data_IF_513179857161
#
_entry.id   IF_513179857161
#
_cell.length_a   1.000
_cell.length_b   1.000
_cell.length_c   1.000
_cell.angle_alpha   90.00
_cell.angle_beta   90.00
_cell.angle_gamma   90.00
#
_symmetry.space_group_name_H-M   'P 1'
#
loop_
_entity.id
_entity.type
_entity.pdbx_description
1 polymer ?
#
# COMPACT_ATOMS: atom_id res chain seq x y z
N UNK A 1 -33.93 14.47 -13.32
CA UNK A 1 -34.75 13.71 -13.75
C UNK A 1 -34.46 12.59 -13.73
N UNK A 2 -35.84 11.29 -12.99
CA UNK A 2 -35.43 10.07 -12.68
C UNK A 2 -35.74 9.27 -14.31
N UNK A 3 -34.93 8.39 -14.67
CA UNK A 3 -35.11 7.86 -15.79
C UNK A 3 -35.35 6.10 -15.06
N UNK A 4 -36.32 5.57 -15.95
CA UNK A 4 -36.79 4.20 -15.50
C UNK A 4 -36.47 3.19 -16.62
N UNK A 5 -35.80 2.04 -16.57
CA UNK A 5 -35.38 0.78 -17.36
C UNK A 5 -35.67 -0.09 -16.64
N UNK A 6 -36.01 -1.47 -17.75
CA UNK A 6 -36.84 -2.25 -17.54
C UNK A 6 -35.59 -3.04 -18.09
N UNK A 7 -34.60 -3.89 -16.91
CA UNK A 7 -33.36 -4.70 -17.45
C UNK A 7 -33.55 -6.21 -16.94
N UNK A 8 -33.38 -7.08 -17.90
CA UNK A 8 -33.65 -8.64 -18.13
C UNK A 8 -32.54 -8.94 -17.06
N UNK A 9 -32.49 -9.84 -15.94
CA UNK A 9 -31.95 -10.58 -15.19
C UNK A 9 -31.17 -11.23 -16.39
N UNK A 10 -29.89 -11.71 -16.65
CA UNK A 10 -29.29 -12.66 -17.91
C UNK A 10 -29.16 -14.20 -16.43
N UNK A 11 -28.91 -15.31 -17.26
CA UNK A 11 -28.82 -16.55 -16.44
C UNK A 11 -27.85 -16.90 -15.54
N UNK A 12 -26.70 -15.88 -15.72
CA UNK A 12 -25.85 -15.82 -14.94
C UNK A 12 -26.08 -14.73 -13.63
N UNK A 13 -27.27 -14.67 -13.55
CA UNK A 13 -27.28 -12.74 -12.63
C UNK A 13 -26.50 -11.73 -13.42
N UNK A 14 -26.12 -12.06 -14.46
CA UNK A 14 -25.75 -10.49 -14.99
C UNK A 14 -26.68 -9.32 -15.44
N UNK A 15 -26.56 -8.44 -15.09
CA UNK A 15 -27.23 -7.16 -15.33
C UNK A 15 -26.57 -6.56 -16.50
N UNK A 16 -27.44 -6.12 -17.80
CA UNK A 16 -26.65 -5.13 -18.56
C UNK A 16 -27.27 -4.14 -18.99
N UNK A 17 -26.65 -3.21 -18.29
CA UNK A 17 -26.47 -1.41 -18.65
C UNK A 17 -27.20 -1.11 -19.74
N UNK A 18 -28.42 -0.34 -19.45
CA UNK A 18 -28.69 0.30 -20.54
C UNK A 18 -28.07 0.99 -21.43
N UNK A 19 -28.62 1.40 -22.67
CA UNK A 19 -27.68 2.37 -23.59
C UNK A 19 -27.02 3.60 -23.40
N UNK A 20 -28.50 4.03 -23.02
CA UNK A 20 -28.49 5.62 -22.70
C UNK A 20 -27.36 5.72 -21.07
N UNK A 21 -27.44 4.57 -20.63
CA UNK A 21 -26.53 4.86 -19.13
C UNK A 21 -25.29 4.21 -19.71
N UNK A 22 -24.86 3.46 -20.70
CA UNK A 22 -23.35 3.30 -21.09
C UNK A 22 -22.51 4.37 -21.52
N UNK A 23 -23.78 5.29 -22.41
CA UNK A 23 -23.90 6.37 -23.25
C UNK A 23 -23.04 7.59 -22.20
N UNK A 24 -23.53 7.62 -21.33
CA UNK A 24 -23.46 8.79 -20.18
C UNK A 24 -22.68 8.79 -19.73
N UNK A 25 -21.72 7.33 -19.22
CA UNK A 25 -20.98 6.52 -18.51
C UNK A 25 -18.92 6.87 -19.96
N UNK A 26 -19.33 7.02 -21.10
CA UNK A 26 -18.47 6.61 -22.07
C UNK A 26 -17.83 5.32 -22.19
N UNK A 27 -18.70 4.59 -21.85
CA UNK A 27 -18.65 3.17 -21.21
C UNK A 27 -17.81 1.96 -23.07
N UNK A 28 -16.56 1.90 -23.11
CA UNK A 28 -16.56 0.68 -24.05
C UNK A 28 -17.32 -0.86 -23.99
N UNK A 29 -17.48 -1.22 -25.27
CA UNK A 29 -17.92 -2.94 -25.10
C UNK A 29 -16.54 -3.15 -24.28
N UNK A 30 -16.85 -4.24 -23.38
CA UNK A 30 -16.34 -5.06 -22.80
C UNK A 30 -15.06 -4.41 -21.60
N UNK A 31 -15.18 -3.02 -21.16
CA UNK A 31 -14.82 -2.25 -20.25
C UNK A 31 -15.52 -2.87 -18.75
N UNK A 32 -14.29 -3.10 -17.87
CA UNK A 32 -14.34 -3.68 -16.51
C UNK A 32 -14.48 -2.28 -15.90
N UNK A 33 -16.05 -2.00 -15.16
CA UNK A 33 -16.28 -0.66 -14.17
C UNK A 33 -16.68 -0.86 -12.75
N UNK A 34 -16.44 -0.46 -11.80
CA UNK A 34 -16.66 -0.79 -10.65
C UNK A 34 -17.92 0.39 -10.16
N UNK A 35 -18.53 -0.44 -9.01
CA UNK A 35 -20.01 -0.06 -9.24
C UNK A 35 -20.07 -0.54 -7.33
N UNK A 36 -20.62 0.81 -6.73
CA UNK A 36 -21.12 0.88 -5.12
C UNK A 36 -22.55 0.72 -5.00
N UNK A 37 -22.86 -0.42 -4.63
CA UNK A 37 -24.54 -0.20 -4.00
C UNK A 37 -24.43 0.22 -2.85
N UNK A 38 -25.26 1.30 -2.71
CA UNK A 38 -25.08 1.71 -1.36
C UNK A 38 -26.78 1.58 -0.37
N UNK A 39 -26.41 1.24 0.73
CA UNK A 39 -27.78 0.70 1.60
C UNK A 39 -29.21 1.96 1.16
N UNK A 40 -29.09 2.35 0.55
CA UNK A 40 -30.40 3.22 0.01
C UNK A 40 -30.79 2.42 -1.02
N UNK A 41 -30.26 1.43 -1.74
CA UNK A 41 -30.45 0.97 -2.98
C UNK A 41 -29.64 1.75 -4.27
N UNK A 42 -29.02 2.99 -4.13
CA UNK A 42 -28.48 3.55 -5.37
C UNK A 42 -26.97 2.97 -5.94
N UNK A 43 -26.75 2.42 -6.99
CA UNK A 43 -25.83 2.07 -7.25
C UNK A 43 -25.00 3.52 -8.27
N UNK A 44 -23.82 3.83 -7.35
CA UNK A 44 -22.33 4.69 -8.00
C UNK A 44 -21.80 3.78 -8.52
N UNK A 45 -21.26 4.73 -9.65
CA UNK A 45 -20.36 4.20 -10.73
C UNK A 45 -18.80 4.52 -10.46
N UNK A 46 -18.01 4.05 -10.22
CA UNK A 46 -16.99 4.50 -9.84
C UNK A 46 -15.91 4.51 -10.60
N UNK A 47 -15.04 5.45 -11.31
CA UNK A 47 -13.88 5.54 -11.93
C UNK A 47 -13.60 4.08 -12.48
N UNK A 48 -12.96 4.07 -13.24
CA UNK A 48 -12.31 3.06 -13.48
C UNK A 48 -10.81 3.37 -12.68
N UNK A 49 -10.78 2.37 -11.64
CA UNK A 49 -9.66 2.70 -11.08
C UNK A 49 -8.33 3.04 -11.66
N UNK A 50 -8.14 4.45 -11.74
CA UNK A 50 -6.36 4.64 -12.64
C UNK A 50 -5.39 4.46 -11.56
N UNK A 51 -4.48 3.81 -11.67
CA UNK A 51 -3.02 4.14 -11.09
C UNK A 51 -3.33 5.06 -10.79
N UNK A 52 -3.61 5.62 -8.63
CA UNK A 52 -3.09 6.77 -8.38
C UNK A 52 -1.88 7.56 -9.42
N UNK A 53 -2.29 9.19 -9.26
CA UNK A 53 -0.96 9.37 -10.04
C UNK A 53 0.31 9.75 -9.46
N UNK A 54 1.32 9.56 -10.27
CA UNK A 54 2.50 9.57 -9.56
C UNK A 54 2.50 10.93 -8.66
N UNK A 55 3.38 10.62 -7.31
CA UNK A 55 4.10 11.58 -6.68
C UNK A 55 5.12 12.42 -7.98
N UNK A 56 5.01 14.15 -7.43
CA UNK A 56 6.34 14.30 -7.70
C UNK A 56 7.94 13.93 -7.23
N UNK A 57 8.82 13.18 -7.94
CA UNK A 57 9.74 12.68 -7.58
C UNK A 57 10.73 13.66 -6.44
N UNK A 58 10.65 15.25 -6.13
CA UNK A 58 11.49 15.93 -5.87
C UNK A 58 10.72 16.02 -4.38
N UNK A 59 8.95 16.42 -4.56
CA UNK A 59 8.44 16.37 -3.41
C UNK A 59 8.27 15.27 -2.66
N UNK A 60 8.41 13.88 -3.18
CA UNK A 60 8.45 12.73 -2.37
C UNK A 60 10.37 12.33 -1.89
N UNK A 61 11.25 12.96 -2.35
CA UNK A 61 12.40 13.26 -2.01
C UNK A 61 12.69 13.87 -0.97
N UNK A 62 11.60 14.98 -0.48
CA UNK A 62 11.73 16.10 0.29
C UNK A 62 11.26 15.32 1.34
N UNK A 63 9.78 15.34 1.36
CA UNK A 63 8.89 14.56 2.59
C UNK A 63 10.16 13.63 3.05
N UNK A 64 10.39 12.43 2.44
CA UNK A 64 11.45 11.23 3.06
C UNK A 64 12.76 11.86 3.66
N UNK A 65 13.70 13.10 3.25
CA UNK A 65 14.41 13.69 4.04
C UNK A 65 14.14 14.21 5.24
N UNK A 66 12.53 14.95 4.77
CA UNK A 66 12.03 15.75 6.60
C UNK A 66 11.83 14.48 7.36
N UNK A 67 11.12 13.23 6.96
CA UNK A 67 10.67 12.55 8.07
C UNK A 67 12.27 11.46 8.41
N UNK A 68 13.23 11.66 7.87
CA UNK A 68 14.64 11.12 8.29
C UNK A 68 15.06 12.03 9.32
N UNK A 69 14.96 13.45 8.81
CA UNK A 69 15.72 14.40 10.31
C UNK A 69 14.92 14.63 10.97
N UNK A 70 13.38 14.52 10.94
CA UNK A 70 12.49 14.79 12.33
C UNK A 70 12.04 15.98 11.93
N UNK A 71 12.16 16.94 11.09
CA UNK A 71 11.71 17.75 10.51
C UNK A 71 10.41 18.41 10.50
N UNK A 72 9.82 17.95 11.75
CA UNK A 72 8.28 18.21 11.81
C UNK A 72 7.52 19.16 11.32
N UNK A 73 7.86 20.73 10.84
CA UNK A 73 7.28 22.03 10.45
C UNK A 73 7.48 21.87 9.04
N UNK A 74 8.78 21.39 8.42
CA UNK A 74 9.03 20.78 7.15
C UNK A 74 8.04 19.70 6.06
N UNK A 75 7.45 18.72 6.96
CA UNK A 75 6.69 17.56 6.63
C UNK A 75 5.29 18.38 6.46
N UNK A 76 4.67 19.16 7.83
CA UNK A 76 3.32 19.78 7.30
C UNK A 76 3.65 20.72 6.41
N UNK A 77 4.49 21.37 6.41
CA UNK A 77 4.36 22.06 4.87
C UNK A 77 4.29 21.42 4.00
N UNK A 78 4.97 20.52 3.43
CA UNK A 78 4.96 19.89 2.50
C UNK A 78 3.68 19.21 2.18
N UNK A 79 2.83 18.54 2.85
CA UNK A 79 1.73 17.86 2.91
C UNK A 79 0.40 19.19 2.82
N UNK A 80 0.96 19.72 3.33
CA UNK A 80 -0.33 21.26 3.15
C UNK A 80 -0.72 22.01 2.11
N UNK A 81 1.14 21.54 1.30
CA UNK A 81 0.82 22.15 -0.19
C UNK A 81 0.18 21.29 -1.35
N UNK A 82 0.68 19.84 -1.06
CA UNK A 82 0.52 19.19 -2.16
C UNK A 82 0.07 17.48 -1.11
N UNK A 83 -0.81 16.52 -1.70
CA UNK A 83 -1.05 15.70 -0.60
C UNK A 83 -1.34 14.50 -2.06
N UNK A 84 -0.30 13.50 -2.41
CA UNK A 84 -0.32 12.11 -3.53
C UNK A 84 -1.09 11.15 -3.21
N UNK A 85 -1.92 10.75 -3.49
CA UNK A 85 -3.06 9.68 -2.54
C UNK A 85 -2.16 7.67 -3.37
N UNK A 86 -1.08 7.80 -4.42
CA UNK A 86 -0.16 7.15 -4.25
C UNK A 86 0.93 6.82 -3.37
N UNK A 87 1.12 7.94 -2.52
CA UNK A 87 1.98 8.15 -1.48
C UNK A 87 1.64 7.98 -0.12
N UNK A 88 0.57 7.84 0.33
CA UNK A 88 -0.18 7.89 1.47
C UNK A 88 0.33 7.31 2.70
N UNK A 89 0.70 6.03 2.34
CA UNK A 89 1.79 5.38 3.51
C UNK A 89 3.02 6.35 3.83
N UNK A 90 3.72 6.72 3.27
CA UNK A 90 5.00 7.79 3.23
C UNK A 90 4.52 9.31 3.79
N UNK A 91 3.19 9.51 3.04
CA UNK A 91 2.44 10.60 4.43
C UNK A 91 2.46 10.40 5.91
N UNK A 92 1.91 9.02 5.82
CA UNK A 92 1.62 8.90 7.62
C UNK A 92 2.42 8.89 8.29
N UNK A 93 3.70 8.38 7.78
CA UNK A 93 4.92 8.07 8.35
C UNK A 93 5.38 9.30 8.66
N UNK A 94 5.76 10.37 7.76
CA UNK A 94 6.01 11.74 7.87
C UNK A 94 5.21 12.81 9.41
N UNK A 95 3.79 12.16 9.33
CA UNK A 95 2.82 12.77 10.19
C UNK A 95 3.21 12.09 11.79
N UNK A 96 3.72 10.66 11.88
CA UNK A 96 3.97 10.22 13.10
C UNK A 96 4.80 11.49 13.69
N UNK A 97 6.02 11.37 12.56
CA UNK A 97 7.16 11.84 12.99
C UNK A 97 6.53 13.55 13.48
N UNK A 98 6.06 14.30 12.84
CA UNK A 98 5.56 15.79 12.95
C UNK A 98 4.52 15.77 14.24
N UNK A 99 4.01 14.74 14.72
CA UNK A 99 3.19 14.81 15.56
C UNK A 99 3.86 14.81 16.99
N UNK A 100 4.97 13.87 17.00
CA UNK A 100 5.92 13.36 17.99
C UNK A 100 7.15 14.82 17.66
N UNK A 101 7.08 15.90 17.13
CA UNK A 101 7.93 16.98 17.24
C UNK A 101 6.94 17.97 17.30
N UNK A 102 5.64 18.04 17.68
CA UNK A 102 4.91 18.41 18.12
C UNK A 102 4.19 20.13 17.32
N UNK A 103 4.35 19.31 15.97
CA UNK A 103 4.71 20.56 14.85
C UNK A 103 3.33 20.67 14.77
N UNK A 104 3.10 22.38 14.15
CA UNK A 104 1.83 22.54 14.42
C UNK A 104 0.95 22.14 13.40
N UNK A 105 -0.58 22.25 13.39
CA UNK A 105 -1.49 21.46 12.13
C UNK A 105 -1.25 19.90 11.81
N UNK A 106 -0.41 19.78 12.36
CA UNK A 106 0.10 17.66 12.36
C UNK A 106 -1.34 17.10 12.75
N UNK A 107 -1.88 17.30 13.67
CA UNK A 107 -3.04 16.35 14.24
C UNK A 107 -4.24 16.75 12.79
N UNK A 108 -4.42 17.93 12.55
CA UNK A 108 -5.78 18.14 11.49
C UNK A 108 -4.89 17.28 10.23
N UNK A 109 -3.78 17.65 9.70
CA UNK A 109 -3.48 16.26 8.63
C UNK A 109 -3.44 15.23 8.83
N UNK A 110 -3.23 14.62 9.94
CA UNK A 110 -3.02 13.30 10.29
C UNK A 110 -4.96 12.71 10.21
N UNK A 111 -5.76 13.52 10.33
CA UNK A 111 -6.96 13.24 10.64
C UNK A 111 -7.42 13.40 8.86
N UNK A 112 -6.89 14.08 8.13
CA UNK A 112 -6.79 14.15 6.62
C UNK A 112 -6.38 13.24 6.15
N UNK A 113 -5.55 12.77 6.13
CA UNK A 113 -4.89 11.88 5.46
C UNK A 113 -5.51 9.91 6.66
N UNK A 114 -5.47 9.97 7.17
CA UNK A 114 -6.33 8.75 8.13
C UNK A 114 -7.62 8.77 6.96
N UNK A 115 -8.51 9.66 6.64
CA UNK A 115 -9.54 9.69 6.04
C UNK A 115 -9.36 9.29 4.73
N UNK A 116 -8.43 9.68 4.16
CA UNK A 116 -8.20 9.01 2.56
C UNK A 116 -7.42 7.58 2.44
N UNK A 117 -6.82 7.18 3.25
CA UNK A 117 -6.27 5.97 3.79
C UNK A 117 -7.25 4.86 3.97
N UNK A 118 -8.49 5.25 4.77
CA UNK A 118 -9.80 4.58 4.81
C UNK A 118 -10.68 4.43 3.82
N UNK A 119 -11.09 5.40 2.51
CA UNK A 119 -10.89 5.44 1.66
C UNK A 119 -10.40 4.56 0.43
N UNK A 120 -9.13 4.56 0.59
CA UNK A 120 -8.11 3.97 -0.74
C UNK A 120 -8.34 2.42 -0.58
N UNK A 121 -8.85 2.45 1.03
CA UNK A 121 -8.57 0.71 1.67
C UNK A 121 -7.59 -0.18 1.16
N UNK A 122 -6.49 0.16 0.87
CA UNK A 122 -5.25 -0.97 0.81
C UNK A 122 -5.06 -1.53 1.91
N UNK A 123 -4.54 -2.48 2.12
CA UNK A 123 -4.19 -3.62 2.83
C UNK A 123 -2.84 -2.62 3.93
N UNK A 124 -3.17 -2.69 5.51
CA UNK A 124 -2.28 -1.66 6.06
C UNK A 124 -2.97 -0.44 6.25
N UNK A 125 -3.81 0.06 5.42
CA UNK A 125 -4.43 1.67 5.40
C UNK A 125 -4.98 1.86 6.72
N UNK A 126 -5.98 0.78 6.94
CA UNK A 126 -6.72 0.68 8.32
C UNK A 126 -6.10 1.12 9.31
N UNK A 127 -4.94 0.07 9.87
CA UNK A 127 -4.19 0.14 10.65
C UNK A 127 -3.61 1.67 11.01
N UNK A 128 -2.97 1.76 10.20
CA UNK A 128 -2.23 3.32 9.80
C UNK A 128 -3.14 4.76 9.88
N UNK A 129 -4.56 4.52 9.29
CA UNK A 129 -5.46 5.81 9.50
C UNK A 129 -5.77 5.51 11.07
N UNK A 130 -6.07 4.09 11.82
CA UNK A 130 -6.63 4.24 12.94
C UNK A 130 -5.29 4.68 13.93
N UNK A 131 -4.25 4.33 13.75
CA UNK A 131 -2.99 4.65 14.41
C UNK A 131 -3.08 6.56 14.13
N UNK A 132 -2.85 7.16 12.85
CA UNK A 132 -3.23 8.35 13.08
C UNK A 132 -3.71 9.17 14.09
N UNK A 133 -4.87 8.64 13.95
CA UNK A 133 -5.89 8.82 14.70
C UNK A 133 -5.71 9.11 16.15
N UNK A 134 -5.72 7.98 16.71
CA UNK A 134 -5.05 7.45 18.10
C UNK A 134 -3.75 8.72 18.58
N UNK A 135 -3.12 8.62 17.85
CA UNK A 135 -1.63 9.58 17.85
C UNK A 135 -1.96 10.92 17.98
N UNK A 136 -3.15 11.51 17.38
CA UNK A 136 -3.60 12.67 17.34
C UNK A 136 -4.14 12.84 17.99
N UNK A 137 -5.20 12.17 18.70
CA UNK A 137 -5.98 12.10 19.99
C UNK A 137 -5.06 12.55 20.80
N UNK A 138 -3.91 12.04 21.15
CA UNK A 138 -3.07 11.71 22.26
C UNK A 138 -3.78 10.54 23.32
N UNK A 139 -3.85 9.62 22.55
CA UNK A 139 -4.40 8.63 23.07
C UNK A 139 -3.11 7.23 23.33
N UNK A 140 -3.23 6.76 24.24
CA UNK A 140 -2.58 5.26 24.28
C UNK A 140 -3.48 3.74 23.67
N UNK A 141 -2.75 3.44 22.49
CA UNK A 141 -3.18 2.39 22.44
C UNK A 141 -2.76 1.05 23.30
N UNK A 142 -1.74 1.20 24.17
CA UNK A 142 -0.78 -0.04 24.69
C UNK A 142 -0.54 -0.91 23.73
N UNK A 143 -0.08 -0.24 22.85
CA UNK A 143 1.16 -1.50 21.62
C UNK A 143 2.37 -0.36 21.51
N UNK A 144 3.19 -0.98 21.92
CA UNK A 144 4.58 -0.77 21.32
C UNK A 144 4.40 -0.29 19.65
N UNK A 145 5.75 0.59 19.51
CA UNK A 145 5.49 0.94 18.17
C UNK A 145 7.18 0.82 17.33
N UNK A 146 7.54 0.14 16.50
CA UNK A 146 8.74 -0.26 16.24
C UNK A 146 9.13 0.05 14.88
N UNK A 147 10.37 0.48 14.65
CA UNK A 147 10.65 1.66 13.93
C UNK A 147 11.43 0.37 13.03
N UNK A 148 10.41 -0.47 11.86
CA UNK A 148 10.72 -1.37 11.12
C UNK A 148 10.97 -0.46 9.78
N UNK A 149 11.96 -1.18 9.54
CA UNK A 149 12.39 -1.33 7.73
C UNK A 149 10.99 -1.92 7.23
N UNK A 150 10.14 -1.13 6.35
CA UNK A 150 8.87 -1.45 6.04
C UNK A 150 9.31 -2.48 4.75
N UNK A 151 10.15 -2.45 3.79
CA UNK A 151 10.65 -3.03 2.57
C UNK A 151 11.09 -3.95 2.96
N UNK A 152 12.02 -4.04 3.62
CA UNK A 152 12.51 -5.43 4.57
C UNK A 152 11.88 -6.49 5.06
N UNK A 153 11.16 -6.06 5.55
CA UNK A 153 10.08 -6.53 6.57
C UNK A 153 8.88 -7.46 5.30
N UNK A 154 8.49 -6.61 4.00
CA UNK A 154 7.86 -7.16 3.41
C UNK A 154 8.43 -7.88 2.59
N UNK A 155 9.28 -7.67 1.99
CA UNK A 155 10.26 -8.80 1.42
C UNK A 155 10.28 -10.69 1.96
N UNK A 156 10.79 -10.15 3.53
CA UNK A 156 10.92 -11.09 3.99
C UNK A 156 9.08 -12.11 4.09
N UNK A 157 8.28 -11.36 4.66
CA UNK A 157 7.31 -11.60 4.27
C UNK A 157 5.86 -12.42 3.23
N UNK A 158 6.76 -11.56 1.79
CA UNK A 158 6.41 -12.48 0.43
C UNK A 158 7.14 -13.37 0.03
N UNK A 159 8.47 -13.76 0.91
CA UNK A 159 8.81 -15.08 0.72
C UNK A 159 7.77 -16.63 0.49
N UNK A 160 8.26 -17.44 -0.24
CA UNK A 160 7.59 -18.70 -0.69
C UNK A 160 6.89 -19.69 0.92
N UNK A 161 5.65 -19.82 1.06
CA UNK A 161 5.55 -19.77 2.86
C UNK A 161 5.68 -21.23 2.97
N UNK A 162 5.93 -22.12 1.91
CA UNK A 162 6.29 -23.38 2.26
C UNK A 162 8.05 -23.93 1.89
N UNK A 163 8.85 -22.59 1.40
CA UNK A 163 10.32 -23.01 0.89
C UNK A 163 10.71 -21.70 1.61
N UNK A 164 10.44 -20.71 2.00
CA UNK A 164 11.40 -19.78 2.54
C UNK A 164 11.46 -19.64 3.53
N UNK A 165 12.28 -19.55 4.29
CA UNK A 165 12.89 -19.17 5.70
C UNK A 165 12.30 -18.55 6.88
N UNK A 166 11.46 -17.22 6.27
CA UNK A 166 11.01 -16.30 6.61
C UNK A 166 12.44 -15.54 6.92
N UNK A 167 11.99 -15.13 8.30
CA UNK A 167 13.20 -14.17 8.98
C UNK A 167 12.60 -13.51 10.78
N UNK A 168 13.86 -12.57 10.96
CA UNK A 168 14.03 -11.79 12.52
C UNK A 168 13.06 -10.50 12.39
N UNK A 169 12.77 -9.74 13.44
CA UNK A 169 12.88 -8.35 13.74
C UNK A 169 13.04 -7.58 14.57
N UNK A 170 14.67 -7.49 14.45
CA UNK A 170 14.77 -6.98 15.82
C UNK A 170 13.85 -5.50 16.46
N UNK A 171 12.95 -6.08 17.43
CA UNK A 171 12.07 -4.96 18.42
C UNK A 171 12.97 -3.39 18.99
N UNK A 172 13.78 -3.35 18.97
CA UNK A 172 14.58 -2.14 19.67
C UNK A 172 15.31 -1.33 18.74
N UNK A 173 15.65 -1.90 17.20
CA UNK A 173 16.18 -0.95 16.35
C UNK A 173 15.31 -1.10 14.77
N UNK A 174 14.30 -2.22 14.77
CA UNK A 174 13.44 -1.99 13.76
C UNK A 174 14.55 -2.88 12.27
N UNK A 175 16.11 -3.66 12.64
CA UNK A 175 16.24 -4.71 11.62
C UNK A 175 15.95 -5.48 11.16
N UNK A 176 15.84 -5.84 10.16
CA UNK A 176 15.19 -7.11 9.42
C UNK A 176 16.08 -8.03 9.33
N UNK A 177 16.12 -9.02 9.43
CA UNK A 177 16.98 -10.37 9.11
C UNK A 177 16.64 -11.46 8.56
N UNK A 178 16.72 -12.03 7.03
CA UNK A 178 16.59 -12.77 6.74
C UNK A 178 16.93 -14.26 6.96
N UNK A 179 16.00 -15.40 7.31
CA UNK A 179 15.91 -16.41 8.44
C UNK A 179 17.34 -17.29 7.73
N UNK A 180 17.55 -17.35 6.30
CA UNK A 180 18.33 -17.69 5.48
C UNK A 180 19.95 -17.49 6.60
N UNK A 181 20.22 -16.52 7.24
CA UNK A 181 21.30 -16.05 8.22
C UNK A 181 21.39 -17.13 9.08
N UNK A 182 20.47 -17.39 10.01
CA UNK A 182 20.60 -18.75 11.13
C UNK A 182 21.25 -19.96 10.52
N UNK A 183 21.65 -20.14 9.17
CA UNK A 183 22.13 -21.22 8.62
C UNK A 183 23.83 -20.46 8.43
N UNK A 184 23.35 -19.85 7.89
CA UNK A 184 24.77 -18.68 7.47
C UNK A 184 25.59 -18.43 8.86
N UNK A 185 25.24 -18.07 9.56
CA UNK A 185 26.22 -17.64 11.03
C UNK A 185 25.57 -17.86 11.78
N UNK A 186 26.54 -19.37 12.83
CA UNK A 186 25.95 -19.89 13.85
C UNK A 186 26.22 -18.60 15.36
N UNK A 187 26.63 -17.97 15.03
CA UNK A 187 26.88 -16.64 16.18
C UNK A 187 25.46 -15.74 16.08
N UNK A 188 24.68 -15.90 14.91
CA UNK A 188 23.15 -15.11 14.95
C UNK A 188 22.43 -15.48 16.03
N UNK A 189 22.28 -17.33 16.17
CA UNK A 189 21.54 -17.83 17.02
C UNK A 189 21.62 -17.46 18.43
N UNK A 190 23.22 -16.80 18.71
CA UNK A 190 23.15 -16.31 20.45
C UNK A 190 22.86 -15.12 20.36
N UNK A 191 22.50 -14.32 19.73
CA UNK A 191 22.12 -12.71 19.31
C UNK A 191 20.20 -12.88 19.34
N UNK A 192 20.18 -13.82 18.55
CA UNK A 192 18.09 -14.07 18.52
C UNK A 192 17.78 -13.82 19.87
N UNK A 193 18.66 -15.46 20.67
CA UNK A 193 18.52 -15.91 22.44
C UNK A 193 18.43 -14.37 23.64
N UNK A 194 19.35 -13.74 23.06
CA UNK A 194 19.95 -12.31 23.70
C UNK A 194 19.55 -11.18 23.46
N UNK A 195 18.82 -11.28 22.18
CA UNK A 195 18.11 -10.11 21.58
C UNK A 195 16.52 -9.86 21.74
N UNK A 196 15.98 -8.61 21.63
CA UNK A 196 14.63 -8.49 21.66
C UNK A 196 14.34 -8.78 20.11
N UNK A 197 14.32 -10.14 19.85
CA UNK A 197 13.87 -10.16 18.37
C UNK A 197 12.29 -10.61 18.54
N UNK A 198 11.62 -10.77 16.98
CA UNK A 198 10.29 -11.05 16.67
C UNK A 198 10.78 -11.95 15.28
N UNK A 199 10.31 -13.86 15.56
CA UNK A 199 10.28 -14.66 13.92
C UNK A 199 8.85 -13.64 13.31
N UNK A 200 9.54 -13.29 12.30
CA UNK A 200 8.64 -13.08 10.91
C UNK A 200 8.06 -14.70 9.99
N UNK A 201 7.36 -14.75 10.10
CA UNK A 201 6.71 -16.22 8.91
C UNK A 201 7.07 -15.71 7.27
N UNK A 202 7.08 -16.50 6.38
CA UNK A 202 7.05 -16.56 5.16
C UNK A 202 5.03 -16.64 5.02
N UNK A 203 4.75 -15.58 4.08
CA UNK A 203 3.16 -15.83 3.96
C UNK A 203 3.11 -16.28 2.64
N UNK A 204 3.74 -16.27 1.83
CA UNK A 204 4.07 -16.19 0.60
C UNK A 204 3.48 -15.55 -0.47
N UNK A 205 3.85 -15.28 -1.96
CA UNK A 205 4.44 -14.51 -3.01
C UNK A 205 2.71 -14.15 -3.34
N UNK A 206 1.67 -14.48 -2.96
CA UNK A 206 0.30 -14.71 -3.19
C UNK A 206 0.14 -12.82 -3.32
N UNK A 207 0.09 -12.16 -2.41
CA UNK A 207 -0.02 -10.89 -2.01
C UNK A 207 1.09 -10.22 -3.40
N UNK A 208 1.95 -10.30 -3.05
CA UNK A 208 2.94 -9.46 -3.98
C UNK A 208 2.33 -9.37 -5.95
N UNK A 209 2.07 -10.78 -5.86
CA UNK A 209 1.27 -11.31 -7.42
C UNK A 209 -0.09 -10.49 -7.39
N UNK A 210 -0.40 -10.07 -6.22
CA UNK A 210 -2.19 -9.32 -6.50
C UNK A 210 -1.79 -8.20 -6.79
N UNK A 211 -0.60 -7.63 -6.19
CA UNK A 211 -0.35 -6.29 -6.81
C UNK A 211 0.37 -6.00 -8.46
N UNK A 212 0.57 -6.80 -8.51
CA UNK A 212 1.00 -7.01 -10.14
C UNK A 212 -0.11 -7.19 -10.92
N UNK A 213 -1.46 -8.01 -10.52
CA UNK A 213 -2.37 -7.72 -11.23
C UNK A 213 -3.32 -6.35 -11.22
N UNK A 214 -3.31 -6.07 -10.04
CA UNK A 214 -3.60 -4.88 -9.54
C UNK A 214 -3.51 -3.75 -10.90
N UNK A 215 -1.68 -3.54 -10.50
CA UNK A 215 -1.36 -2.78 -11.23
C UNK A 215 -1.74 -2.86 -12.93
N UNK A 216 -1.55 -4.28 -13.33
CA UNK A 216 -1.76 -4.05 -14.82
C UNK A 216 -3.64 -3.90 -14.92
N UNK A 217 -3.71 -3.93 -14.07
CA UNK A 217 -5.66 -3.57 -14.70
C UNK A 217 -5.64 -1.76 -14.20
N UNK A 218 -4.85 -1.23 -13.46
CA UNK A 218 -4.71 -0.06 -13.31
C UNK A 218 -4.44 0.78 -15.11
N UNK A 219 -3.74 0.02 -16.14
CA UNK A 219 -3.56 0.18 -16.97
C UNK A 219 -4.01 0.65 -18.31
N UNK A 220 -3.68 1.47 -19.48
CA UNK A 220 -4.30 1.34 -20.88
C UNK A 220 -4.78 0.14 -21.15
N UNK A 221 -5.50 -0.17 -21.98
CA UNK A 221 -5.74 -1.61 -22.49
C UNK A 221 -4.98 -2.17 -23.13
N UNK A 222 -3.89 -1.68 -23.83
CA UNK A 222 -2.68 -2.48 -24.21
C UNK A 222 -2.02 -2.86 -23.19
N UNK A 223 -0.88 -1.99 -22.20
CA UNK A 223 -0.26 -2.28 -21.31
C UNK A 223 -0.59 -3.15 -20.25
N UNK A 224 -2.27 -3.24 -20.17
CA UNK A 224 -3.20 -4.17 -19.26
C UNK A 224 -2.90 -5.72 -19.56
N UNK A 225 -3.74 -5.32 -21.11
CA UNK A 225 -3.36 -7.10 -21.60
C UNK A 225 -1.81 -7.63 -21.69
N UNK A 226 -0.86 -6.79 -22.09
CA UNK A 226 0.25 -6.90 -22.11
C UNK A 226 0.92 -7.80 -20.85
N UNK A 227 0.58 -7.01 -19.56
CA UNK A 227 1.37 -7.01 -18.32
C UNK A 227 0.40 -8.27 -17.94
N UNK A 228 -1.09 -8.48 -17.74
CA UNK A 228 -1.63 -9.67 -17.64
C UNK A 228 -1.37 -11.20 -18.24
N UNK A 229 -1.07 -10.83 -19.18
CA UNK A 229 0.04 -12.24 -20.35
C UNK A 229 1.36 -12.53 -19.44
N UNK A 230 2.12 -11.19 -18.92
CA UNK A 230 3.46 -11.47 -18.79
C UNK A 230 3.47 -12.17 -17.44
N UNK A 231 2.61 -12.25 -16.34
CA UNK A 231 2.42 -12.77 -15.37
C UNK A 231 1.48 -14.17 -14.93
N UNK A 232 1.23 -14.83 -16.40
CA UNK A 232 0.26 -16.09 -16.44
C UNK A 232 1.53 -17.39 -16.44
N UNK A 233 1.93 -17.93 -15.37
CA UNK A 233 2.37 -18.95 -15.21
C UNK A 233 4.19 -19.29 -14.68
N UNK A 234 4.92 -19.92 -14.43
CA UNK A 234 6.07 -19.82 -13.82
C UNK A 234 7.05 -18.39 -14.24
N UNK A 235 7.82 -17.74 -13.66
CA UNK A 235 8.66 -16.73 -13.96
C UNK A 235 7.52 -15.89 -13.81
N UNK A 236 6.51 -15.33 -13.50
CA UNK A 236 6.03 -14.18 -13.70
C UNK A 236 6.44 -12.89 -13.79
N UNK A 237 7.32 -13.12 -12.05
CA UNK A 237 7.69 -11.72 -11.79
C UNK A 237 8.48 -10.75 -12.54
N UNK A 238 9.64 -11.91 -12.80
CA UNK A 238 10.89 -11.54 -14.29
C UNK A 238 10.62 -10.87 -15.34
N UNK A 239 9.27 -11.69 -16.03
CA UNK A 239 8.80 -11.26 -16.87
C UNK A 239 7.74 -10.14 -16.91
N UNK A 240 7.07 -9.90 -15.83
CA UNK A 240 6.48 -8.73 -15.72
C UNK A 240 7.48 -7.39 -15.54
N UNK A 241 8.50 -7.58 -14.74
CA UNK A 241 9.63 -6.72 -14.82
C UNK A 241 10.16 -6.22 -16.45
N UNK A 242 10.24 -7.66 -17.17
CA UNK A 242 10.76 -7.24 -18.76
C UNK A 242 9.89 -6.57 -19.06
N UNK A 243 8.67 -6.86 -19.09
CA UNK A 243 7.25 -6.07 -19.44
C UNK A 243 6.80 -4.23 -19.38
N UNK A 244 7.81 -4.24 -18.32
CA UNK A 244 7.36 -3.00 -17.79
C UNK A 244 8.71 -1.83 -18.13
N UNK A 245 9.93 -2.61 -18.31
CA UNK A 245 11.28 -2.09 -18.85
C UNK A 245 10.98 -1.71 -20.36
N UNK A 246 10.06 -2.47 -20.75
CA UNK A 246 10.21 -2.12 -22.21
C UNK A 246 9.45 -0.98 -22.71
N UNK A 247 8.53 -0.59 -21.49
CA UNK A 247 7.75 0.82 -21.22
C UNK A 247 8.29 2.35 -21.16
N UNK A 248 7.85 3.26 -21.40
CA UNK A 248 8.23 4.53 -21.23
C UNK A 248 8.75 4.42 -19.64
N UNK A 249 9.93 4.98 -19.12
CA UNK A 249 10.45 5.14 -17.51
C UNK A 249 9.62 5.57 -16.81
N UNK A 250 7.99 6.12 -17.28
CA UNK A 250 7.68 6.94 -16.07
C UNK A 250 6.51 5.74 -15.98
N UNK A 251 6.25 4.68 -16.74
CA UNK A 251 5.26 3.16 -16.37
C UNK A 251 6.56 2.46 -14.95
N UNK A 252 7.81 2.18 -15.09
CA UNK A 252 8.52 1.87 -14.68
C UNK A 252 8.32 2.65 -12.87
N UNK A 253 8.66 3.88 -12.64
CA UNK A 253 8.78 4.77 -11.92
C UNK A 253 7.17 4.45 -10.92
N UNK A 254 6.06 4.36 -11.92
CA UNK A 254 4.79 4.22 -11.18
C UNK A 254 4.79 2.97 -10.26
N UNK A 255 5.08 1.90 -11.08
CA UNK A 255 5.15 0.35 -10.42
C UNK A 255 6.13 0.46 -9.34
N UNK A 256 6.96 1.27 -9.38
CA UNK A 256 7.65 1.40 -7.74
C UNK A 256 7.45 1.80 -7.07
N UNK A 257 6.89 3.36 -7.07
CA UNK A 257 5.66 3.63 -6.27
C UNK A 257 4.91 2.94 -5.62
N UNK A 258 3.82 2.29 -6.74
CA UNK A 258 2.81 1.38 -6.21
C UNK A 258 3.17 0.34 -5.34
N UNK A 259 4.49 -0.28 -5.86
CA UNK A 259 4.78 -1.87 -5.23
C UNK A 259 5.73 -1.31 -4.47
N UNK A 260 5.63 -0.58 -3.68
CA UNK A 260 6.50 -0.25 -2.36
C UNK A 260 5.49 0.19 -0.86
N UNK A 261 4.27 1.09 -1.50
CA UNK A 261 3.67 1.15 -0.79
C UNK A 261 2.82 0.27 -0.89
N UNK A 262 2.45 -0.90 -1.60
CA UNK A 262 1.75 -2.18 -0.88
C UNK A 262 2.49 -2.68 -0.46
N UNK A 263 3.81 -2.69 -0.45
CA UNK A 263 4.70 -3.66 0.17
C UNK A 263 4.71 -2.86 1.85
N UNK A 264 5.31 -1.93 2.02
CA UNK A 264 5.11 -1.27 3.18
C UNK A 264 3.88 -1.40 3.42
N UNK A 265 2.50 -1.14 3.12
CA UNK A 265 1.11 -1.68 4.07
C UNK A 265 1.14 -3.17 4.32
N UNK A 266 1.71 -4.36 3.56
CA UNK A 266 1.52 -5.33 3.86
C UNK A 266 2.18 -5.34 5.30
N UNK A 267 3.51 -4.90 5.56
CA UNK A 267 4.25 -5.08 6.57
C UNK A 267 3.55 -4.12 7.74
N UNK A 268 3.10 -2.99 7.55
CA UNK A 268 2.40 -2.62 8.32
C UNK A 268 1.00 -3.38 9.11
N UNK A 269 0.35 -4.02 8.11
CA UNK A 269 -1.11 -4.72 8.79
C UNK A 269 0.02 -5.87 9.90
N UNK A 270 0.87 -6.73 8.96
CA UNK A 270 1.13 -7.54 9.60
C UNK A 270 2.15 -7.27 10.80
N UNK A 271 2.92 -6.02 11.58
CA UNK A 271 2.69 -5.69 12.35
C UNK A 271 1.88 -5.38 13.73
N UNK A 272 0.68 -4.46 13.00
CA UNK A 272 -0.38 -4.47 13.78
C UNK A 272 -1.58 -6.06 14.09
N UNK A 273 -1.13 -6.79 13.15
CA UNK A 273 -1.48 -8.60 13.85
C UNK A 273 -0.64 -9.19 14.71
N UNK A 274 0.79 -8.97 14.54
CA UNK A 274 1.63 -9.22 15.74
C UNK A 274 1.53 -8.55 17.14
N UNK A 275 0.94 -7.28 17.02
CA UNK A 275 0.59 -6.32 18.40
C UNK A 275 1.28 -5.22 18.28
N UNK A 276 1.82 -4.74 17.38
CA UNK A 276 2.73 -3.58 17.50
C UNK A 276 2.13 -2.78 16.21
N UNK A 277 2.50 -1.35 16.98
CA UNK A 277 2.22 -0.40 15.70
C UNK A 277 3.36 0.19 15.19
N UNK A 278 3.64 0.77 13.62
CA UNK A 278 4.59 1.17 12.85
C UNK A 278 4.98 2.25 13.74
N UNK A 279 6.05 2.48 14.23
CA UNK A 279 6.88 4.06 14.06
C UNK A 279 7.91 4.31 12.69
N UNK A 280 8.06 5.45 12.50
CA UNK A 280 8.78 6.19 11.34
C UNK A 280 10.79 5.53 11.89
N UNK A 281 10.97 5.13 10.94
CA UNK A 281 12.82 4.85 10.60
C UNK A 281 13.47 5.88 10.45
N UNK A 282 14.57 6.61 11.20
CA UNK A 282 15.63 7.15 10.53
C UNK A 282 16.19 6.47 9.81
N UNK A 283 16.22 6.89 8.26
CA UNK A 283 16.86 5.95 7.25
C UNK A 283 18.17 7.14 7.05
#
# INVERSE_FOLDING_TARGET
MAQEFDVPLGPDGTLPLPEPIRAALELADGQDVRFLLRDDGTVEVLAPPSAPPMADPQWLVSLRRATAQAEGEQIVALLGQSLFPGVLLWAALGLLVAMEQNAPDAAELADAVAAQLEERAWRGDLELAELLRDKAAGKDRGRPSVPADLQDLANVIDQDAYTGPGGFLNLDDGDVTPGELLEADPGFADELEEGNWLSVPAEGSRAAWSAMELFADLQEPRLRRRLLAAIEGRGAFRRFREAIDDEPEAVGCAWQQFSTERAAGRAVEWLASAGYDVAPRAQ
#
